data_IF_487236316896
#
_entry.id   IF_487236316896
#
_cell.length_a   1.000
_cell.length_b   1.000
_cell.length_c   1.000
_cell.angle_alpha   90.00
_cell.angle_beta   90.00
_cell.angle_gamma   90.00
#
_symmetry.space_group_name_H-M   'P 1'
#
loop_
_entity.id
_entity.type
_entity.pdbx_description
1 polymer ?
#
# COMPACT_ATOMS: atom_id res chain seq x y z
N UNK A 1 13.82 -14.34 28.18
CA UNK A 1 14.80 -12.73 27.62
C UNK A 1 13.63 -11.89 27.91
N UNK A 2 13.59 -10.39 28.10
CA UNK A 2 12.68 -9.50 27.99
C UNK A 2 12.35 -9.11 26.79
N UNK A 3 10.98 -9.56 25.81
CA UNK A 3 11.21 -9.12 24.35
C UNK A 3 11.16 -7.37 24.41
N UNK A 4 12.31 -6.64 24.35
CA UNK A 4 12.29 -5.34 23.89
C UNK A 4 11.60 -5.29 22.94
N UNK A 5 10.11 -5.05 23.05
CA UNK A 5 9.59 -4.45 21.53
C UNK A 5 10.17 -3.44 21.21
N UNK A 6 10.45 -3.08 20.03
CA UNK A 6 11.30 -2.04 19.38
C UNK A 6 10.14 -1.02 19.21
N UNK A 7 10.11 -0.01 20.21
CA UNK A 7 9.41 1.29 19.70
C UNK A 7 9.28 2.01 18.63
N UNK A 8 8.50 2.61 18.11
CA UNK A 8 8.68 3.60 17.07
C UNK A 8 8.00 4.60 17.04
N UNK A 9 7.97 5.71 16.70
CA UNK A 9 7.22 7.04 16.69
C UNK A 9 6.49 7.02 15.88
N UNK A 10 5.61 8.08 15.88
CA UNK A 10 4.51 8.91 14.76
C UNK A 10 5.54 8.99 13.58
N UNK A 11 6.41 10.31 13.78
CA UNK A 11 7.31 10.48 12.76
C UNK A 11 7.56 9.10 11.82
N UNK A 12 8.31 8.54 12.49
CA UNK A 12 8.71 7.31 11.79
C UNK A 12 7.91 6.40 10.83
N UNK A 13 6.22 6.78 11.42
CA UNK A 13 5.06 5.83 10.83
C UNK A 13 5.38 7.07 9.30
N UNK A 14 5.00 8.13 9.80
CA UNK A 14 4.85 9.24 8.24
C UNK A 14 6.25 9.01 7.43
N UNK A 15 7.70 9.14 8.15
CA UNK A 15 8.26 8.71 6.93
C UNK A 15 8.48 7.51 5.99
N UNK A 16 7.39 6.59 6.41
CA UNK A 16 6.89 5.25 5.70
C UNK A 16 5.67 5.47 4.74
N UNK A 17 5.33 6.57 4.66
CA UNK A 17 3.82 7.00 3.84
C UNK A 17 4.76 7.11 2.13
N UNK A 18 4.01 6.99 0.96
CA UNK A 18 4.52 6.27 0.31
C UNK A 18 4.92 8.03 -0.69
N UNK A 19 4.02 8.87 -0.05
CA UNK A 19 4.65 10.40 -0.79
C UNK A 19 5.81 10.88 -0.34
N UNK A 20 6.27 9.90 1.37
CA UNK A 20 7.53 10.57 1.70
C UNK A 20 8.54 9.96 1.31
N UNK A 21 8.54 8.82 0.69
CA UNK A 21 10.01 7.94 0.05
C UNK A 21 9.73 8.30 -1.12
N UNK A 22 8.77 7.90 -1.94
CA UNK A 22 8.57 7.72 -3.40
C UNK A 22 9.57 8.15 -4.37
N UNK A 23 9.78 9.81 -3.93
CA UNK A 23 10.29 10.92 -4.91
C UNK A 23 11.96 10.05 -4.93
N UNK A 24 12.31 10.78 -3.93
CA UNK A 24 13.68 9.84 -3.42
C UNK A 24 14.25 8.51 -3.99
N UNK A 25 13.35 7.62 -4.34
CA UNK A 25 13.01 6.13 -4.89
C UNK A 25 12.75 5.77 -5.98
N UNK A 26 12.64 6.80 -6.92
CA UNK A 26 11.28 7.29 -7.90
C UNK A 26 12.25 6.08 -9.41
N UNK A 27 12.95 5.64 -9.25
CA UNK A 27 14.04 5.72 -10.84
C UNK A 27 14.31 4.02 -10.00
N UNK A 28 14.19 3.61 -8.92
CA UNK A 28 14.03 2.00 -8.03
C UNK A 28 12.93 1.69 -8.19
N UNK A 29 12.10 2.16 -7.98
CA UNK A 29 10.47 2.03 -7.68
C UNK A 29 9.42 1.58 -9.11
N UNK A 30 8.43 0.91 -9.00
CA UNK A 30 7.69 0.78 -9.78
C UNK A 30 7.15 2.34 -10.63
N UNK A 31 6.65 2.78 -11.49
CA UNK A 31 5.88 3.85 -12.18
C UNK A 31 4.68 4.17 -11.14
N UNK A 32 4.54 5.27 -10.62
CA UNK A 32 3.33 5.65 -9.66
C UNK A 32 3.00 6.83 -9.74
N UNK A 33 1.28 7.25 -8.92
CA UNK A 33 1.20 8.44 -9.25
C UNK A 33 0.31 8.13 -7.55
N UNK A 34 0.33 10.18 -7.18
CA UNK A 34 -0.54 9.63 -5.77
C UNK A 34 -1.47 10.79 -5.79
N UNK A 35 -2.47 10.70 -5.34
CA UNK A 35 -3.18 11.20 -5.75
C UNK A 35 -3.99 11.62 -4.24
N UNK A 36 -4.45 13.47 -3.89
CA UNK A 36 -5.10 13.28 -2.91
C UNK A 36 -6.13 13.08 -2.34
N UNK A 37 -6.44 12.25 -1.25
CA UNK A 37 -8.15 11.56 -0.74
C UNK A 37 -8.67 12.53 -0.72
N UNK A 38 -10.02 13.28 -1.37
CA UNK A 38 -11.25 13.95 -0.61
C UNK A 38 -11.61 13.64 0.47
N UNK A 39 -12.16 13.83 1.58
CA UNK A 39 -12.47 13.52 2.86
C UNK A 39 -13.92 12.85 2.45
N UNK A 40 -14.69 13.40 1.48
CA UNK A 40 -15.90 12.72 1.70
C UNK A 40 -15.56 11.33 0.78
N UNK A 41 -14.57 10.64 0.27
CA UNK A 41 -13.96 9.49 -0.44
C UNK A 41 -13.80 8.75 0.85
N UNK A 42 -12.76 9.43 1.89
CA UNK A 42 -12.42 8.95 2.93
C UNK A 42 -13.69 8.45 4.04
N UNK A 43 -14.77 9.08 3.89
CA UNK A 43 -15.65 8.91 4.70
C UNK A 43 -16.58 7.84 4.32
N UNK A 44 -16.42 7.63 2.80
CA UNK A 44 -17.35 6.69 2.02
C UNK A 44 -16.89 5.16 2.58
N UNK A 45 -15.15 5.21 2.45
CA UNK A 45 -14.75 4.15 2.94
C UNK A 45 -15.15 3.36 4.27
N UNK A 46 -15.47 4.36 5.08
CA UNK A 46 -15.61 4.08 6.47
C UNK A 46 -16.99 3.96 6.71
N UNK A 47 -17.65 3.73 5.64
CA UNK A 47 -19.00 3.35 6.04
C UNK A 47 -19.39 1.66 5.49
N UNK A 48 -20.47 1.17 6.20
CA UNK A 48 -20.95 -0.41 5.77
C UNK A 48 -21.21 -0.38 4.52
N UNK A 49 -21.94 0.76 3.78
CA UNK A 49 -22.66 0.22 2.54
C UNK A 49 -21.44 0.58 1.31
N UNK A 50 -21.53 -0.36 0.65
CA UNK A 50 -20.96 -0.08 -0.71
C UNK A 50 -21.91 -0.32 -1.85
N UNK A 51 -21.39 1.67 -1.97
CA UNK A 51 -22.05 2.33 -2.81
C UNK A 51 -21.33 2.60 -4.26
N UNK A 52 -20.94 2.51 -5.33
CA UNK A 52 -20.24 1.85 -6.41
C UNK A 52 -21.04 3.26 -7.81
N UNK A 53 -21.06 4.84 -6.82
CA UNK A 53 -21.57 5.17 -7.68
C UNK A 53 -20.27 6.48 -7.57
N UNK A 54 -20.21 6.94 -8.61
CA UNK A 54 -18.76 7.88 -9.23
C UNK A 54 -19.21 9.51 -8.68
N UNK A 55 -20.65 9.95 -9.17
CA UNK A 55 -21.49 10.77 -8.87
C UNK A 55 -21.18 11.19 -7.77
N UNK A 56 -21.27 10.47 -6.42
CA UNK A 56 -20.72 11.01 -5.05
C UNK A 56 -19.68 11.41 -4.77
N UNK A 57 -18.70 11.51 -5.59
CA UNK A 57 -17.10 12.24 -5.70
C UNK A 57 -16.90 13.24 -6.53
N UNK A 58 -16.16 14.08 -5.97
CA UNK A 58 -15.81 15.62 -6.90
C UNK A 58 -15.28 14.60 -8.16
N UNK A 59 -15.66 15.45 -9.78
CA UNK A 59 -15.46 14.99 -10.61
C UNK A 59 -13.69 15.04 -10.92
N UNK A 60 -13.54 16.47 -10.19
CA UNK A 60 -11.71 16.29 -10.56
C UNK A 60 -11.00 15.30 -10.05
N UNK A 61 -11.26 14.70 -8.86
CA UNK A 61 -10.78 13.59 -7.97
C UNK A 61 -10.75 12.71 -9.15
N UNK A 62 -12.05 12.06 -9.81
CA UNK A 62 -12.41 10.85 -10.19
C UNK A 62 -11.68 10.98 -11.72
N UNK A 63 -11.84 12.01 -12.53
CA UNK A 63 -11.02 12.74 -13.65
C UNK A 63 -9.69 11.83 -13.35
N UNK A 64 -8.74 12.56 -12.12
CA UNK A 64 -7.57 12.60 -11.88
C UNK A 64 -7.28 11.20 -11.71
N UNK A 65 -7.81 10.10 -10.94
CA UNK A 65 -7.78 8.78 -10.92
C UNK A 65 -8.11 7.93 -12.48
N UNK A 66 -9.04 8.37 -13.15
CA UNK A 66 -8.88 7.99 -14.84
C UNK A 66 -7.70 7.95 -15.57
N UNK A 67 -7.19 9.37 -15.04
CA UNK A 67 -6.05 9.88 -16.14
C UNK A 67 -5.21 9.16 -15.60
N UNK A 68 -4.66 8.90 -14.26
CA UNK A 68 -3.75 8.11 -13.80
C UNK A 68 -3.91 6.44 -14.33
N UNK A 69 -4.92 5.82 -14.22
CA UNK A 69 -4.83 4.76 -15.00
C UNK A 69 -4.51 4.66 -16.64
N UNK A 70 -4.87 5.53 -16.91
CA UNK A 70 -4.30 5.97 -17.97
C UNK A 70 -2.76 5.75 -18.47
N UNK A 71 -2.54 6.90 -17.47
CA UNK A 71 -1.07 6.97 -17.81
C UNK A 71 -0.29 6.13 -17.06
N UNK A 72 -0.65 5.14 -16.45
CA UNK A 72 -0.23 3.70 -16.31
C UNK A 72 0.02 3.06 -17.35
N UNK A 73 -1.44 2.85 -17.90
CA UNK A 73 -1.09 1.69 -19.23
C UNK A 73 -2.58 1.03 -18.62
N UNK A 74 -3.82 1.24 -18.67
CA UNK A 74 -4.83 1.02 -18.31
C UNK A 74 -5.16 0.12 -17.19
N UNK A 75 -3.85 -0.43 -16.15
CA UNK A 75 -3.88 -1.40 -15.20
C UNK A 75 -3.32 -0.64 -13.94
N UNK A 76 -3.84 -1.05 -13.15
CA UNK A 76 -3.14 -0.39 -11.97
C UNK A 76 -3.53 -1.51 -10.73
N UNK A 77 -2.29 -1.18 -9.46
CA UNK A 77 -2.18 -1.36 -8.20
C UNK A 77 -2.63 -0.45 -7.53
N UNK A 78 -3.83 -0.35 -7.09
CA UNK A 78 -4.29 0.47 -5.68
C UNK A 78 -4.06 -0.08 -4.51
N UNK A 79 -3.46 1.07 -3.69
CA UNK A 79 -3.09 0.91 -2.10
C UNK A 79 -3.24 2.54 -1.77
N UNK A 80 -3.32 2.91 -0.58
CA UNK A 80 -3.06 3.97 0.49
C UNK A 80 -1.46 4.47 0.94
N UNK A 81 -1.44 5.36 1.86
CA UNK A 81 0.13 5.69 1.85
C UNK A 81 1.14 4.42 2.64
N UNK A 82 0.35 3.68 3.12
CA UNK A 82 1.19 2.67 4.29
C UNK A 82 0.98 1.12 3.52
N UNK A 83 -0.57 0.47 3.33
CA UNK A 83 -1.07 -0.84 2.87
C UNK A 83 -1.86 -0.91 1.50
N UNK A 84 -1.34 -1.71 1.11
CA UNK A 84 -2.47 -2.28 -0.02
C UNK A 84 -3.11 -3.41 0.59
N UNK A 85 -4.62 -3.28 -0.35
CA UNK A 85 -5.79 -3.85 -0.27
C UNK A 85 -5.91 -5.59 -0.33
N UNK A 86 -4.62 -6.47 0.05
CA UNK A 86 -4.00 -7.43 -0.60
C UNK A 86 -5.00 -8.60 -0.03
N UNK A 87 -5.90 -7.90 1.53
CA UNK A 87 -7.17 -9.14 2.28
C UNK A 87 -7.58 -9.02 1.38
N UNK A 88 -7.72 -8.03 0.44
CA UNK A 88 -9.22 -8.02 -0.15
C UNK A 88 -9.39 -8.32 -1.71
N UNK A 89 -8.62 -9.61 -1.96
CA UNK A 89 -8.32 -9.92 -3.35
C UNK A 89 -9.21 -10.48 -3.89
N UNK A 90 -10.27 -11.29 -2.94
CA UNK A 90 -11.32 -11.97 -3.03
C UNK A 90 -12.43 -11.15 -3.87
N UNK A 91 -12.49 -10.02 -3.62
CA UNK A 91 -13.62 -9.23 -4.37
C UNK A 91 -13.19 -9.15 -5.77
N UNK A 92 -11.66 -8.85 -6.68
CA UNK A 92 -11.77 -9.07 -7.87
C UNK A 92 -11.19 -9.95 -8.13
N UNK A 93 -12.21 -11.52 -8.49
CA UNK A 93 -12.01 -12.77 -8.49
C UNK A 93 -10.29 -12.78 -8.10
N UNK A 94 -9.52 -12.65 -7.17
CA UNK A 94 -8.27 -13.14 -7.31
C UNK A 94 -7.33 -12.28 -7.35
N UNK A 95 -7.63 -11.27 -7.87
CA UNK A 95 -6.95 -10.23 -8.47
C UNK A 95 -6.67 -9.18 -7.41
N UNK A 96 -5.10 -8.04 -7.51
CA UNK A 96 -5.09 -7.15 -7.01
C UNK A 96 -4.85 -6.41 -8.47
N UNK A 97 -5.33 -6.27 -9.53
CA UNK A 97 -5.33 -5.37 -10.57
C UNK A 97 -7.07 -4.57 -11.00
N UNK A 98 -6.70 -3.25 -10.67
CA UNK A 98 -7.77 -2.45 -11.49
C UNK A 98 -7.50 -2.07 -12.21
N UNK A 99 -9.20 -1.91 -12.99
CA UNK A 99 -8.99 -1.66 -14.59
C UNK A 99 -9.78 -0.49 -14.36
N UNK A 100 -10.39 0.14 -13.22
CA UNK A 100 -11.73 1.23 -13.43
C UNK A 100 -11.53 2.08 -12.38
N UNK A 101 -11.98 3.07 -11.63
CA UNK A 101 -12.44 3.23 -10.39
C UNK A 101 -13.30 2.96 -9.61
N UNK A 102 -14.22 1.97 -10.00
CA UNK A 102 -14.97 0.93 -9.35
C UNK A 102 -13.68 -0.10 -8.65
N UNK A 103 -13.33 -0.50 -9.36
CA UNK A 103 -11.98 -1.61 -9.42
C UNK A 103 -11.62 -1.59 -8.20
N UNK A 104 -11.19 0.10 -8.01
CA UNK A 104 -10.75 0.72 -7.13
C UNK A 104 -11.27 0.87 -5.79
N UNK A 105 -12.38 1.60 -5.65
CA UNK A 105 -13.28 1.64 -4.87
C UNK A 105 -13.63 0.36 -3.94
N UNK A 106 -13.97 -0.55 -4.49
CA UNK A 106 -14.70 -2.09 -4.22
C UNK A 106 -13.61 -2.81 -3.40
N UNK A 107 -12.35 -2.76 -4.25
CA UNK A 107 -11.22 -3.36 -3.29
C UNK A 107 -10.26 -2.70 -2.01
N UNK A 108 -10.75 -1.33 -2.29
CA UNK A 108 -10.35 -0.12 -0.61
C UNK A 108 -11.22 -0.80 0.38
N UNK A 109 -12.58 -0.13 0.03
CA UNK A 109 -13.95 -0.47 0.50
C UNK A 109 -13.63 -1.69 1.39
N UNK A 110 -13.30 -3.14 0.81
CA UNK A 110 -13.32 -4.26 0.94
C UNK A 110 -12.04 -4.38 1.84
N UNK A 111 -11.49 -4.01 2.52
CA UNK A 111 -10.10 -3.96 3.16
C UNK A 111 -9.79 -3.85 4.56
N UNK A 112 -9.29 -4.45 5.41
CA UNK A 112 -9.08 -4.12 6.40
C UNK A 112 -8.21 -3.35 6.44
N UNK A 113 -6.83 -3.90 6.23
CA UNK A 113 -5.66 -2.72 5.85
C UNK A 113 -6.12 -1.56 5.87
N UNK A 114 -6.65 -1.18 4.67
CA UNK A 114 -6.86 -0.07 3.91
C UNK A 114 -8.20 0.38 5.73
N UNK A 115 -8.75 -0.15 6.34
CA UNK A 115 -9.20 0.77 7.63
C UNK A 115 -8.98 0.66 8.15
N UNK A 116 -7.13 0.39 8.57
CA UNK A 116 -6.60 0.70 9.41
C UNK A 116 -5.78 1.56 9.20
N UNK A 117 -5.13 1.32 8.02
CA UNK A 117 -4.54 3.16 7.47
C UNK A 117 -5.53 4.33 7.54
N UNK A 118 -6.63 3.95 7.42
CA UNK A 118 -7.93 5.27 7.84
C UNK A 118 -8.10 5.52 8.95
N UNK A 119 -8.34 4.82 10.17
CA UNK A 119 -8.11 5.01 11.47
C UNK A 119 -7.27 4.69 12.42
N UNK A 120 -6.34 3.83 12.74
CA UNK A 120 -5.65 3.53 13.53
C UNK A 120 -3.70 3.51 13.02
N UNK A 121 -3.50 4.45 12.00
CA UNK A 121 -2.51 4.35 11.28
C UNK A 121 -0.94 4.59 12.53
N UNK A 122 -1.26 5.29 13.65
CA UNK A 122 -0.45 5.26 14.79
C UNK A 122 -0.45 4.31 15.63
N UNK A 123 -1.28 3.54 15.76
CA UNK A 123 -1.32 2.40 17.06
C UNK A 123 -0.07 1.64 17.01
N UNK A 124 0.64 1.49 18.45
CA UNK A 124 1.66 0.86 18.85
C UNK A 124 2.71 2.14 18.46
N UNK A 125 2.81 3.07 18.12
CA UNK A 125 3.81 4.29 18.31
C UNK A 125 3.94 4.59 19.88
N UNK A 126 4.89 5.06 20.64
CA UNK A 126 5.43 5.52 21.83
C UNK A 126 5.33 6.96 22.24
N UNK A 127 4.78 7.61 21.17
CA UNK A 127 4.66 9.16 21.14
C UNK A 127 3.15 9.82 20.65
N UNK A 128 2.44 8.73 20.75
CA UNK A 128 0.99 9.05 20.42
C UNK A 128 0.27 10.24 21.52
N UNK A 129 -0.05 11.23 20.94
CA UNK A 129 -0.80 12.24 21.39
C UNK A 129 -2.39 12.08 21.64
N UNK A 130 -2.87 13.00 21.11
CA UNK A 130 -4.47 12.83 20.79
C UNK A 130 -4.67 12.10 19.66
N UNK A 131 -4.06 12.65 18.04
CA UNK A 131 -4.45 12.30 16.93
C UNK A 131 -4.15 10.58 16.71
N UNK A 132 -5.10 9.73 15.83
CA UNK A 132 -4.89 8.78 15.96
C UNK A 132 -4.43 8.02 14.36
N UNK A 133 -4.37 9.08 13.77
CA UNK A 133 -4.23 8.95 12.03
C UNK A 133 -4.19 10.71 11.45
N UNK A 134 -3.22 10.36 10.25
CA UNK A 134 -2.72 11.95 9.93
C UNK A 134 -4.39 12.17 9.26
N UNK A 135 -4.44 13.33 9.17
CA UNK A 135 -5.26 14.42 8.55
C UNK A 135 -5.65 14.45 6.87
N UNK A 136 -4.50 13.91 6.44
CA UNK A 136 -4.36 13.67 4.75
C UNK A 136 -4.05 12.13 4.65
N UNK A 137 -4.94 11.79 3.43
CA UNK A 137 -4.48 10.68 2.66
C UNK A 137 -4.43 10.65 1.04
N UNK A 138 -3.34 9.71 0.81
CA UNK A 138 -2.97 9.67 -0.62
C UNK A 138 -4.02 8.02 -1.08
N UNK A 139 -4.60 8.27 -2.17
CA UNK A 139 -4.88 7.35 -3.35
C UNK A 139 -3.74 6.98 -4.29
N UNK A 140 -2.97 6.09 -3.93
CA UNK A 140 -1.73 5.70 -4.84
C UNK A 140 -1.52 4.31 -5.41
N UNK A 141 -1.40 4.74 -7.12
CA UNK A 141 -1.84 4.05 -8.36
C UNK A 141 -0.14 3.69 -8.64
N UNK A 142 -0.11 2.52 -8.86
CA UNK A 142 0.93 1.89 -9.49
C UNK A 142 0.52 1.36 -10.71
N UNK A 143 1.47 1.19 -11.83
CA UNK A 143 1.66 0.61 -13.09
C UNK A 143 1.39 -1.07 -12.17
N UNK A 144 0.48 -1.91 -13.40
CA UNK A 144 0.81 -3.24 -12.90
C UNK A 144 1.83 -3.86 -13.62
N UNK A 145 2.44 -4.44 -12.58
CA UNK A 145 3.46 -5.48 -13.09
C UNK A 145 3.16 -6.68 -12.50
N UNK A 146 3.35 -7.93 -13.62
CA UNK A 146 3.42 -9.00 -13.48
C UNK A 146 4.55 -9.36 -12.57
N UNK A 147 5.35 -9.70 -11.58
CA UNK A 147 5.98 -10.27 -10.60
C UNK A 147 5.65 -11.62 -9.85
N UNK A 148 6.58 -12.14 -10.10
CA UNK A 148 6.85 -13.55 -9.15
C UNK A 148 6.74 -13.52 -8.37
N UNK A 149 6.00 -14.09 -7.27
CA UNK A 149 5.55 -14.18 -6.22
C UNK A 149 7.65 -14.53 -5.35
N UNK A 150 7.36 -15.75 -6.24
CA UNK A 150 9.30 -16.39 -5.34
C UNK A 150 10.12 -15.19 -5.72
N UNK A 151 9.88 -13.93 -6.64
CA UNK A 151 11.11 -12.96 -6.30
C UNK A 151 10.96 -11.71 -5.89
N UNK A 152 10.08 -11.49 -4.75
CA UNK A 152 9.50 -10.81 -3.70
C UNK A 152 10.34 -10.86 -2.20
N UNK A 153 11.19 -10.17 -1.96
CA UNK A 153 12.02 -10.19 -0.71
C UNK A 153 11.47 -8.91 -0.04
N UNK A 154 12.01 -9.40 1.23
CA UNK A 154 11.73 -8.27 2.30
C UNK A 154 13.61 -8.16 2.74
N UNK A 155 13.84 -6.83 2.96
CA UNK A 155 15.11 -6.42 3.39
C UNK A 155 14.99 -5.49 4.20
N UNK A 156 15.71 -5.95 6.05
CA UNK A 156 16.27 -4.97 7.50
C UNK A 156 17.53 -4.64 7.30
N UNK A 157 16.89 -3.53 7.94
CA UNK A 157 17.97 -2.31 7.87
C UNK A 157 18.00 -1.68 8.66
N UNK A 158 19.01 -1.69 9.59
CA UNK A 158 19.66 -1.55 11.14
C UNK A 158 20.83 0.11 10.70
N UNK A 159 20.65 1.22 11.11
CA UNK A 159 21.98 2.25 10.80
C UNK A 159 22.97 2.20 9.79
N UNK A 160 21.53 2.37 8.92
CA UNK A 160 22.04 2.49 7.34
C UNK A 160 22.74 1.05 7.11
N UNK A 161 22.46 -0.03 7.61
CA UNK A 161 23.78 -1.30 7.21
C UNK A 161 22.70 -2.47 6.53
N UNK A 162 22.35 -3.12 5.98
CA UNK A 162 21.32 -4.34 5.74
C UNK A 162 21.90 -5.22 6.42
N UNK A 163 20.91 -5.92 7.41
CA UNK A 163 20.98 -6.84 8.81
C UNK A 163 20.35 -8.01 8.13
N UNK A 164 19.70 -8.21 7.17
CA UNK A 164 19.31 -9.43 6.00
C UNK A 164 18.58 -9.28 5.30
N UNK A 165 17.87 -10.33 4.95
CA UNK A 165 16.64 -10.72 3.40
C UNK A 165 16.15 -11.78 3.85
N UNK A 166 14.92 -11.40 3.56
CA UNK A 166 14.20 -13.05 3.87
C UNK A 166 12.94 -12.79 2.39
N UNK A 167 12.40 -14.33 1.97
CA UNK A 167 11.62 -14.35 0.96
C UNK A 167 10.10 -13.25 1.58
N UNK A 168 9.44 -12.90 0.85
CA UNK A 168 8.52 -11.97 0.98
C UNK A 168 7.01 -12.99 1.23
N UNK A 169 6.94 -13.93 0.28
CA UNK A 169 6.27 -15.08 0.49
C UNK A 169 6.85 -16.44 1.34
N UNK A 170 6.12 -16.53 2.65
CA UNK A 170 6.25 -17.00 3.72
C UNK A 170 5.59 -18.52 3.52
N UNK A 171 4.40 -19.12 2.85
CA UNK A 171 3.64 -20.04 2.55
C UNK A 171 4.43 -21.06 2.18
N UNK A 172 5.47 -20.57 1.10
CA UNK A 172 5.42 -21.59 -0.53
C UNK A 172 7.18 -21.51 -0.33
N UNK A 173 7.59 -22.89 -0.60
CA UNK A 173 9.37 -22.61 -0.19
C UNK A 173 9.75 -22.76 -2.13
N UNK A 174 10.71 -22.04 -2.80
CA UNK A 174 11.03 -22.00 -4.12
C UNK A 174 12.39 -22.92 -3.47
N UNK A 175 12.93 -24.36 -4.23
CA UNK A 175 14.04 -24.90 -3.99
C UNK A 175 15.12 -24.11 -4.66
N UNK A 176 14.88 -23.65 -6.09
CA UNK A 176 15.96 -22.59 -7.36
C UNK A 176 16.37 -21.55 -5.95
N UNK A 177 15.69 -21.13 -4.91
CA UNK A 177 16.34 -19.87 -4.33
C UNK A 177 17.25 -20.61 -2.98
N UNK A 178 17.46 -21.82 -2.52
CA UNK A 178 18.15 -22.31 -1.97
C UNK A 178 19.26 -23.26 -2.48
N UNK A 179 19.49 -22.87 -3.76
CA UNK A 179 20.73 -23.36 -4.96
C UNK A 179 21.92 -22.71 -4.56
N UNK A 180 22.95 -23.09 -4.55
CA UNK A 180 23.90 -22.56 -4.27
C UNK A 180 24.48 -21.89 -5.14
N UNK A 181 23.91 -21.64 -6.20
CA UNK A 181 24.00 -21.36 -7.76
C UNK A 181 23.48 -19.74 -7.64
N UNK A 182 22.26 -19.49 -6.21
CA UNK A 182 21.65 -18.38 -6.04
C UNK A 182 22.25 -17.18 -4.92
N UNK A 183 23.23 -18.12 -4.36
CA UNK A 183 23.82 -17.40 -2.90
C UNK A 183 25.06 -16.79 -3.30
N UNK A 184 24.79 -15.41 -3.03
CA UNK A 184 25.86 -14.69 -3.25
C UNK A 184 27.47 -15.26 -1.94
N UNK A 185 28.29 -15.97 -2.36
CA UNK A 185 29.65 -15.61 -1.19
C UNK A 185 30.06 -14.92 -0.52
#
# INVERSE_FOLDING_TARGET
MASTSVEYTVQQVDNCRFTSWYEALRVHSIRSIAIPLPEEFVASLLQDQILVQEDLYPSSFVAAVKDAIHRLGGRVFAKLDWSSAKDAKWILANSLCCRSFADILMLLKASDFITHDLTQAYDGCSDVGTKRRPDTFHLVLKKWCHLFDSMHFRCFVRAKKLLGISQRNCTERYDFLASEATQDT
#
